data_IF_291272685752
#
_entry.id   IF_291272685752
#
_cell.length_a   1.000
_cell.length_b   1.000
_cell.length_c   1.000
_cell.angle_alpha   90.00
_cell.angle_beta   90.00
_cell.angle_gamma   90.00
#
_symmetry.space_group_name_H-M   'P 1'
#
loop_
_entity.id
_entity.type
_entity.pdbx_description
1 polymer ?
#
# COMPACT_ATOMS: atom_id res chain seq x y z
N UNK A 1 -0.37 -11.22 -6.89
CA UNK A 1 -0.26 -10.14 -6.03
C UNK A 1 -0.09 -10.04 -4.76
N UNK A 2 0.75 -9.26 -4.18
CA UNK A 2 1.53 -8.96 -3.17
C UNK A 2 0.83 -8.95 -1.83
N UNK A 3 -0.39 -7.88 -1.59
CA UNK A 3 -1.22 -8.15 -0.69
C UNK A 3 -2.58 -7.89 -1.34
N UNK A 4 -3.25 -8.19 -0.68
CA UNK A 4 -4.89 -8.52 -1.18
C UNK A 4 -5.83 -8.91 0.03
N UNK A 5 -5.99 -7.64 0.67
CA UNK A 5 -7.28 -7.56 1.58
C UNK A 5 -8.93 -7.69 1.01
N UNK A 6 -8.64 -7.62 -0.03
CA UNK A 6 -10.10 -7.97 -1.25
C UNK A 6 -10.46 -8.96 -1.63
N UNK A 7 -9.37 -10.26 -1.39
CA UNK A 7 -10.25 -12.05 -1.36
C UNK A 7 -8.93 -12.34 -0.06
N UNK A 8 -9.20 -13.31 0.72
CA UNK A 8 -8.49 -14.06 1.69
C UNK A 8 -7.53 -15.24 0.70
N UNK A 9 -6.29 -14.66 0.76
CA UNK A 9 -5.02 -16.10 0.42
C UNK A 9 -3.77 -15.65 1.37
N UNK A 10 -2.60 -16.86 0.83
CA UNK A 10 -1.23 -16.73 1.21
C UNK A 10 -1.00 -15.28 1.55
N UNK A 11 -0.98 -14.05 0.99
CA UNK A 11 -0.26 -12.86 1.22
C UNK A 11 -1.41 -12.10 1.82
N UNK A 12 -2.90 -12.09 2.37
CA UNK A 12 -3.61 -11.42 2.97
C UNK A 12 -3.27 -10.97 4.75
N UNK A 13 -2.85 -9.69 5.09
CA UNK A 13 -3.08 -9.66 6.42
C UNK A 13 -3.91 -9.47 7.30
N UNK A 14 -3.54 -10.39 8.29
CA UNK A 14 -4.78 -10.70 9.21
C UNK A 14 -3.73 -10.41 10.73
N UNK A 15 -4.67 -9.05 11.39
CA UNK A 15 -4.28 -8.40 12.55
C UNK A 15 -5.43 -8.01 13.63
N UNK A 16 -5.18 -8.38 15.02
CA UNK A 16 -6.14 -7.91 16.17
C UNK A 16 -6.28 -6.69 15.86
N UNK A 17 -7.79 -6.66 15.84
CA UNK A 17 -8.35 -5.05 16.14
C UNK A 17 -8.25 -4.40 17.58
N UNK A 18 -7.66 -3.21 17.71
CA UNK A 18 -6.92 -2.70 18.90
C UNK A 18 -7.69 -2.82 20.21
N UNK A 19 -8.90 -2.12 20.02
CA UNK A 19 -9.91 -2.11 21.14
C UNK A 19 -10.79 -3.52 21.01
N UNK A 20 -10.88 -4.27 19.90
CA UNK A 20 -11.98 -5.80 20.10
C UNK A 20 -11.18 -6.65 20.79
N UNK A 21 -9.81 -6.44 20.12
CA UNK A 21 -8.78 -8.13 20.23
C UNK A 21 -9.43 -9.14 19.22
N UNK A 22 -10.50 -8.80 18.27
CA UNK A 22 -10.93 -9.21 16.79
C UNK A 22 -9.69 -9.33 15.40
N UNK A 23 -10.15 -10.36 15.27
CA UNK A 23 -8.82 -10.82 14.06
C UNK A 23 -9.68 -9.65 12.96
N UNK A 24 -9.41 -9.11 11.99
CA UNK A 24 -9.77 -8.39 11.26
C UNK A 24 -8.43 -7.94 10.02
N UNK A 25 -9.22 -6.94 8.68
CA UNK A 25 -8.44 -7.16 8.03
C UNK A 25 -7.51 -5.96 7.77
N UNK A 26 -6.68 -5.46 7.09
CA UNK A 26 -5.99 -3.83 7.38
C UNK A 26 -7.02 -3.04 6.29
N UNK A 27 -7.51 -1.80 6.65
CA UNK A 27 -8.09 -0.77 6.01
C UNK A 27 -7.58 -0.57 5.37
N UNK A 28 -8.33 0.37 4.46
CA UNK A 28 -8.02 1.03 3.14
C UNK A 28 -6.97 1.91 3.50
N UNK A 29 -7.03 2.39 4.55
CA UNK A 29 -5.92 3.99 4.81
C UNK A 29 -5.07 3.05 5.41
N UNK A 30 -4.98 2.05 6.40
CA UNK A 30 -3.81 1.36 6.63
C UNK A 30 -2.77 1.06 5.72
N UNK A 31 -3.57 0.48 4.35
CA UNK A 31 -2.64 -0.11 3.53
C UNK A 31 -2.30 1.05 2.54
N UNK A 32 -2.54 2.20 2.61
CA UNK A 32 -1.16 3.68 2.11
C UNK A 32 -0.29 3.81 2.61
N UNK A 33 -0.71 3.58 4.16
CA UNK A 33 0.24 4.31 5.09
C UNK A 33 1.41 3.23 5.37
N UNK A 34 1.22 1.63 5.09
CA UNK A 34 1.75 0.74 5.00
C UNK A 34 3.09 1.18 3.64
N UNK A 35 2.30 1.84 2.69
CA UNK A 35 2.95 1.66 1.26
C UNK A 35 3.62 3.44 1.06
N UNK A 36 3.70 3.96 2.06
CA UNK A 36 3.85 5.30 2.15
C UNK A 36 3.12 6.63 1.73
N UNK A 37 1.86 6.19 1.67
CA UNK A 37 1.05 7.08 0.73
C UNK A 37 0.24 7.94 1.39
N UNK A 38 -0.04 8.80 1.05
CA UNK A 38 -1.17 9.90 2.21
C UNK A 38 -2.29 9.30 2.27
N UNK A 39 -3.74 9.61 3.29
CA UNK A 39 -4.05 9.14 3.28
C UNK A 39 -5.27 9.30 2.25
N UNK A 40 -6.19 8.34 2.26
CA UNK A 40 -7.01 8.67 0.79
C UNK A 40 -6.61 8.67 -0.60
N UNK A 41 -5.72 8.63 -0.56
CA UNK A 41 -4.77 8.45 -1.96
C UNK A 41 -5.72 7.82 -3.36
N UNK A 42 -6.11 6.62 -2.71
CA UNK A 42 -7.22 6.01 -3.89
C UNK A 42 -8.22 6.53 -3.48
N UNK A 43 -8.74 7.29 -2.81
CA UNK A 43 -10.30 7.78 -2.62
C UNK A 43 -10.53 8.68 -3.54
N UNK A 44 -10.95 7.64 -4.66
CA UNK A 44 -11.09 8.63 -6.39
C UNK A 44 -12.33 7.92 -6.75
N UNK A 45 -13.26 7.89 -5.75
CA UNK A 45 -14.56 7.17 -6.86
C UNK A 45 -14.06 6.04 -6.73
N UNK A 46 -12.86 5.01 -6.47
CA UNK A 46 -12.46 3.79 -6.72
C UNK A 46 -13.30 2.86 -5.74
N UNK A 47 -13.98 1.58 -6.37
CA UNK A 47 -14.38 0.75 -5.33
C UNK A 47 -13.69 -0.15 -4.59
N UNK A 48 -13.76 -0.21 -3.14
CA UNK A 48 -12.48 -0.92 -2.23
C UNK A 48 -11.97 -1.72 -2.13
N UNK A 49 -12.44 -2.66 -3.11
CA UNK A 49 -11.28 -3.62 -3.59
C UNK A 49 -10.58 -3.32 -4.47
N UNK A 50 -10.85 -2.39 -5.83
CA UNK A 50 -9.70 -1.71 -6.25
C UNK A 50 -9.16 -0.81 -6.10
N UNK A 51 -9.27 -0.45 -4.67
CA UNK A 51 -8.19 0.41 -3.46
C UNK A 51 -6.88 -0.80 -3.47
N UNK A 52 -7.43 -1.77 -2.79
CA UNK A 52 -6.17 -2.75 -2.69
C UNK A 52 -5.66 -3.30 -3.53
N UNK A 53 -6.31 -3.43 -4.16
CA UNK A 53 -5.84 -4.09 -6.09
C UNK A 53 -4.40 -3.11 -6.16
N UNK A 54 -4.80 -1.79 -6.07
CA UNK A 54 -3.66 -0.94 -6.96
C UNK A 54 -2.60 -0.53 -5.06
N UNK A 55 -2.54 -0.96 -3.99
CA UNK A 55 -1.51 -1.05 -3.02
C UNK A 55 -1.03 -2.41 -2.78
N UNK A 56 -1.81 -3.10 -3.40
CA UNK A 56 -0.87 -4.61 -3.15
C UNK A 56 0.21 -4.95 -4.50
N UNK A 57 -0.06 -3.95 -5.55
CA UNK A 57 0.88 -4.14 -6.25
C UNK A 57 2.00 -2.19 -6.85
N UNK A 58 1.76 -1.54 -5.78
CA UNK A 58 2.10 0.00 -5.70
C UNK A 58 3.48 -0.51 -4.46
N UNK A 59 4.70 0.34 -5.10
CA UNK A 59 6.00 0.34 -4.49
C UNK A 59 6.14 1.19 -3.43
N UNK A 60 6.56 1.19 -2.15
CA UNK A 60 6.74 1.87 -0.85
C UNK A 60 7.22 3.38 -1.54
N UNK A 61 6.75 4.20 -1.43
CA UNK A 61 6.87 5.66 -1.82
C UNK A 61 8.51 6.32 -1.40
N UNK A 62 8.24 5.76 0.04
CA UNK A 62 9.73 6.33 0.47
C UNK A 62 10.90 5.62 0.33
N UNK A 63 10.86 3.89 0.05
CA UNK A 63 11.85 3.68 -0.79
C UNK A 63 12.63 3.99 -2.62
N UNK A 64 11.29 4.69 -3.09
CA UNK A 64 11.56 5.40 -4.11
C UNK A 64 12.03 6.60 -4.26
N UNK A 65 11.73 7.70 -3.12
CA UNK A 65 12.57 8.71 -2.50
C UNK A 65 14.03 8.71 -2.64
N UNK A 66 14.18 7.82 -1.40
CA UNK A 66 15.58 7.23 -1.53
C UNK A 66 16.69 6.86 -2.40
N UNK A 67 16.18 6.51 -3.94
CA UNK A 67 16.62 5.76 -4.77
C UNK A 67 16.92 7.04 -5.85
N UNK A 68 15.87 7.68 -5.43
CA UNK A 68 15.76 9.03 -6.80
C UNK A 68 16.73 9.86 -7.00
N UNK A 69 17.67 10.35 -5.83
CA UNK A 69 18.74 11.26 -6.17
C UNK A 69 19.45 10.40 -7.26
N UNK A 70 20.07 8.95 -7.01
CA UNK A 70 21.04 8.09 -7.59
C UNK A 70 20.54 8.17 -9.06
N UNK A 71 19.02 8.12 -9.39
CA UNK A 71 18.38 7.93 -10.20
C UNK A 71 18.61 8.80 -11.26
N UNK A 72 18.39 10.13 -10.56
CA UNK A 72 18.39 11.49 -11.22
C UNK A 72 19.78 11.59 -11.85
N UNK A 73 20.77 11.77 -10.93
CA UNK A 73 22.12 11.74 -11.64
C UNK A 73 22.81 10.63 -12.92
N UNK A 74 21.86 9.38 -12.92
CA UNK A 74 22.22 8.08 -13.93
C UNK A 74 21.60 8.76 -15.62
N UNK A 75 20.42 9.85 -14.95
CA UNK A 75 19.62 9.98 -16.27
C UNK A 75 20.07 11.00 -16.45
N UNK A 76 20.56 12.23 -15.88
CA UNK A 76 21.40 13.21 -16.26
C UNK A 76 22.04 13.77 -16.66
N UNK A 77 23.54 12.17 -16.63
CA UNK A 77 24.40 11.96 -17.14
C UNK A 77 24.47 10.89 -18.44
N UNK A 78 23.40 10.99 -18.82
CA UNK A 78 22.92 10.59 -20.72
C UNK A 78 22.69 11.44 -21.10
#
# INVERSE_FOLDING_TARGET
MLKSEGSVNRSTHIIPDKETGKLRLLTPIETKRLQSFPDDWTNTGMPENRRYFMMGNALVTKVINRLEPVLREIIENQ
#
